data_IF_722959620007
#
_entry.id   IF_722959620007
#
_cell.length_a   1.000
_cell.length_b   1.000
_cell.length_c   1.000
_cell.angle_alpha   90.00
_cell.angle_beta   90.00
_cell.angle_gamma   90.00
#
_symmetry.space_group_name_H-M   'P 1'
#
loop_
_entity.id
_entity.type
_entity.pdbx_description
1 polymer ?
#
# COMPACT_ATOMS: atom_id res chain seq x y z
N UNK A 1 13.78 6.34 -8.09
CA UNK A 1 13.54 5.25 -7.43
C UNK A 1 11.94 6.44 -6.49
N UNK A 2 10.46 6.23 -6.59
CA UNK A 2 10.17 6.80 -5.35
C UNK A 2 9.32 5.56 -4.68
N UNK A 3 9.39 5.84 -3.26
CA UNK A 3 8.98 5.45 -1.82
C UNK A 3 7.78 6.03 -1.34
N UNK A 4 6.63 5.32 -1.16
CA UNK A 4 5.74 4.96 -0.36
C UNK A 4 5.75 4.59 0.65
N UNK A 5 5.60 5.07 1.88
CA UNK A 5 5.33 3.90 2.82
C UNK A 5 4.50 3.91 3.86
N UNK A 6 3.71 3.04 4.27
CA UNK A 6 2.64 2.58 4.45
C UNK A 6 2.54 2.18 5.86
N UNK A 7 2.74 2.74 7.11
CA UNK A 7 2.77 2.30 8.38
C UNK A 7 1.63 2.17 9.12
N UNK A 8 1.41 1.70 10.24
CA UNK A 8 -0.07 1.85 11.20
C UNK A 8 -0.10 2.13 12.28
N UNK A 9 -0.63 1.97 13.26
CA UNK A 9 -0.96 2.29 14.20
C UNK A 9 -1.06 1.15 15.06
N UNK A 10 -1.42 -0.24 14.98
CA UNK A 10 -1.20 -1.43 15.55
C UNK A 10 -1.44 -2.65 14.18
N UNK A 11 -0.68 -3.40 14.96
CA UNK A 11 -1.23 -4.81 14.14
C UNK A 11 -3.45 -5.06 13.77
N UNK A 12 -2.96 -5.34 12.56
CA UNK A 12 -4.38 -5.40 12.13
C UNK A 12 -5.34 -4.33 11.79
N UNK A 13 -4.66 -3.26 11.43
CA UNK A 13 -5.36 -2.03 10.84
C UNK A 13 -5.12 -2.03 9.57
N UNK A 14 -4.98 -2.85 8.96
CA UNK A 14 -5.47 -3.04 7.24
C UNK A 14 -3.98 -2.33 6.28
N UNK A 15 -2.67 -2.35 7.17
CA UNK A 15 -1.57 -1.48 6.29
C UNK A 15 -1.26 -2.13 4.96
N UNK A 16 -1.14 -3.87 4.86
CA UNK A 16 -1.36 -4.96 3.65
C UNK A 16 -2.61 -4.22 2.96
N UNK A 17 -3.81 -4.22 3.44
CA UNK A 17 -4.78 -4.05 2.18
C UNK A 17 -4.74 -2.47 1.58
N UNK A 18 -4.09 -1.72 2.42
CA UNK A 18 -3.33 -0.49 1.59
C UNK A 18 -3.00 -0.26 0.89
N UNK A 19 -1.74 -1.06 1.32
CA UNK A 19 -0.85 -1.21 0.53
C UNK A 19 -1.04 -1.90 -1.41
N UNK A 20 -1.58 -3.02 -0.47
CA UNK A 20 -2.20 -3.54 -1.77
C UNK A 20 -2.89 -2.67 -3.26
N UNK A 21 -4.22 -2.28 -2.19
CA UNK A 21 -4.43 -1.33 -3.09
C UNK A 21 -4.09 0.14 -4.05
N UNK A 22 -3.15 0.49 -2.89
CA UNK A 22 -2.53 1.90 -3.90
C UNK A 22 -1.45 1.38 -4.72
N UNK A 23 -0.92 -0.42 -4.47
CA UNK A 23 -0.13 -0.72 -6.10
C UNK A 23 -1.37 -1.46 -6.38
N UNK A 24 -2.25 -1.72 -6.89
CA UNK A 24 -3.37 -1.68 -8.23
C UNK A 24 -3.88 -0.75 -8.55
N UNK A 25 -3.96 0.62 -7.61
CA UNK A 25 -3.88 1.63 -8.77
C UNK A 25 -3.12 2.44 -9.03
N UNK A 26 -1.38 2.60 -8.95
CA UNK A 26 -0.64 2.96 -9.14
C UNK A 26 -0.17 2.07 -10.54
N UNK A 27 -0.33 0.72 -10.78
CA UNK A 27 0.26 -0.18 -11.99
C UNK A 27 -0.53 -0.16 -12.88
N UNK A 28 -1.62 0.87 -13.12
CA UNK A 28 -1.97 0.55 -14.33
C UNK A 28 -3.30 -0.16 -14.69
N UNK A 29 -3.32 -1.21 -13.51
CA UNK A 29 -4.64 -1.94 -13.59
C UNK A 29 -6.11 -1.34 -13.61
N UNK A 30 -5.83 -0.96 -12.73
CA UNK A 30 -7.60 0.23 -12.21
C UNK A 30 -7.91 0.86 -13.71
N UNK A 31 -6.68 1.32 -13.99
CA UNK A 31 -7.10 2.16 -15.61
C UNK A 31 -7.45 1.46 -16.60
N UNK A 32 -7.23 0.54 -16.80
CA UNK A 32 -7.75 -0.35 -18.21
C UNK A 32 -9.28 -0.89 -17.73
N UNK A 33 -9.22 -1.02 -15.89
CA UNK A 33 -10.82 -1.68 -16.38
C UNK A 33 -12.15 -0.01 -16.40
N UNK A 34 -11.43 0.79 -15.72
CA UNK A 34 -12.10 1.65 -15.87
C UNK A 34 -12.60 2.16 -17.56
N UNK A 35 -11.17 2.04 -18.39
CA UNK A 35 -11.47 2.68 -19.94
C UNK A 35 -12.47 1.58 -20.45
N UNK A 36 -12.30 0.24 -19.65
CA UNK A 36 -13.10 -0.69 -19.90
C UNK A 36 -14.83 -0.71 -19.90
N UNK A 37 -14.87 0.01 -18.39
CA UNK A 37 -16.58 0.69 -17.92
C UNK A 37 -17.14 1.45 -18.66
N UNK A 38 -16.23 2.32 -18.79
CA UNK A 38 -16.85 3.65 -19.77
C UNK A 38 -17.34 3.42 -21.19
N UNK A 39 -16.04 2.56 -21.69
CA UNK A 39 -16.63 2.36 -23.08
C UNK A 39 -17.99 1.43 -23.06
N UNK A 40 -18.30 0.66 -22.69
CA UNK A 40 -19.51 0.30 -22.06
C UNK A 40 -20.43 0.64 -21.68
N UNK A 41 -20.56 1.71 -20.75
CA UNK A 41 -21.71 2.98 -20.70
C UNK A 41 -21.53 3.64 -21.85
N UNK A 42 -20.51 4.34 -22.74
CA UNK A 42 -20.65 4.85 -23.88
C UNK A 42 -21.22 4.03 -25.01
N UNK A 43 -21.13 2.75 -25.04
CA UNK A 43 -21.61 2.26 -26.18
C UNK A 43 -23.35 1.46 -25.53
N UNK A 44 -23.33 1.40 -24.46
CA UNK A 44 -24.98 1.77 -23.99
C UNK A 44 -25.85 2.29 -24.85
N UNK A 45 -25.48 3.97 -24.26
CA UNK A 45 -25.35 5.35 -24.50
C UNK A 45 -25.73 5.29 -25.72
N UNK A 46 -24.81 4.85 -27.03
CA UNK A 46 -24.78 5.06 -28.21
C UNK A 46 -26.05 3.87 -29.28
N UNK A 47 -25.77 2.89 -28.43
CA UNK A 47 -27.04 1.65 -28.91
C UNK A 47 -28.49 2.15 -28.59
N UNK A 48 -28.77 3.22 -27.91
CA UNK A 48 -30.38 3.62 -27.34
C UNK A 48 -30.13 5.50 -28.54
N UNK A 49 -29.25 5.17 -29.34
CA UNK A 49 -29.42 7.11 -30.18
C UNK A 49 -29.41 6.72 -31.81
N UNK A 50 -28.72 5.33 -32.06
CA UNK A 50 -28.46 4.86 -33.64
C UNK A 50 -29.47 4.32 -34.29
N UNK A 51 -30.83 5.13 -33.91
CA UNK A 51 -31.33 4.24 -36.00
C UNK A 51 -31.24 5.97 -36.85
N UNK A 52 -30.14 5.11 -37.49
CA UNK A 52 -30.20 5.92 -38.54
C UNK A 52 -28.91 6.91 -38.61
N UNK A 53 -27.60 6.67 -39.40
CA UNK A 53 -27.10 6.86 -40.63
C UNK A 53 -25.31 6.12 -40.77
N UNK A 54 -25.33 5.90 -42.04
CA UNK A 54 -24.47 5.32 -42.08
C UNK A 54 -23.02 5.69 -41.65
N UNK A 55 -21.84 4.75 -41.68
CA UNK A 55 -20.95 5.22 -40.82
C UNK A 55 -19.72 4.59 -41.47
N UNK A 56 -18.89 5.23 -42.15
CA UNK A 56 -17.35 5.18 -42.36
C UNK A 56 -16.68 4.68 -41.71
N UNK A 57 -15.54 3.99 -41.43
CA UNK A 57 -14.69 3.41 -40.28
C UNK A 57 -13.38 4.30 -40.60
N UNK A 58 -12.95 4.35 -39.43
CA UNK A 58 -11.80 5.27 -38.58
C UNK A 58 -10.49 4.35 -38.99
N UNK A 59 -10.16 5.02 -39.67
CA UNK A 59 -8.04 4.81 -39.85
C UNK A 59 -7.53 4.62 -38.62
N UNK A 60 -7.26 2.86 -38.48
CA UNK A 60 -6.02 2.64 -37.28
C UNK A 60 -4.80 3.63 -37.54
N UNK A 61 -4.80 4.22 -36.57
CA UNK A 61 -3.64 5.12 -35.51
C UNK A 61 -2.99 4.00 -34.61
N UNK A 62 -1.69 3.68 -35.11
CA UNK A 62 -0.85 3.08 -34.15
C UNK A 62 -1.02 3.40 -32.68
N UNK A 63 -0.86 2.80 -32.04
CA UNK A 63 -1.07 3.09 -30.78
C UNK A 63 0.35 4.11 -30.58
N UNK A 64 0.00 4.77 -30.14
CA UNK A 64 1.69 5.69 -29.64
C UNK A 64 1.85 5.00 -28.44
N UNK A 65 3.22 4.95 -28.40
CA UNK A 65 3.99 4.40 -27.12
C UNK A 65 3.43 5.12 -25.65
N UNK A 66 3.01 4.26 -25.11
CA UNK A 66 2.66 5.23 -23.37
C UNK A 66 4.01 4.98 -22.88
N UNK A 67 4.28 6.37 -22.29
CA UNK A 67 5.35 6.14 -21.27
C UNK A 67 5.67 5.20 -20.46
N UNK A 68 6.92 4.66 -20.32
CA UNK A 68 7.11 3.61 -19.81
C UNK A 68 6.91 3.32 -18.33
N UNK A 69 5.78 2.54 -18.37
CA UNK A 69 4.95 1.94 -17.14
C UNK A 69 5.40 1.88 -15.96
N UNK A 70 5.45 3.12 -15.38
CA UNK A 70 6.94 3.33 -13.97
C UNK A 70 6.30 1.61 -12.60
N UNK A 71 7.17 0.96 -12.88
CA UNK A 71 7.13 -0.51 -12.41
C UNK A 71 6.95 -0.31 -10.80
N UNK A 72 5.71 -0.62 -9.94
CA UNK A 72 5.69 -0.36 -8.80
C UNK A 72 5.95 -1.74 -7.71
N UNK A 73 6.87 -2.22 -6.97
CA UNK A 73 7.55 -3.27 -6.36
C UNK A 73 6.91 -2.60 -4.93
N UNK A 74 7.15 -4.04 -3.98
CA UNK A 74 6.81 -4.07 -2.96
C UNK A 74 7.88 -4.62 -2.08
N UNK A 75 8.38 -3.55 -0.59
CA UNK A 75 8.90 -4.21 0.77
C UNK A 75 8.00 -4.25 1.23
N UNK A 76 7.90 -5.37 2.45
CA UNK A 76 7.41 -5.93 3.66
C UNK A 76 8.72 -5.81 4.31
N UNK A 77 8.35 -5.53 5.74
CA UNK A 77 9.44 -5.49 7.14
C UNK A 77 8.37 -5.59 8.15
N UNK A 78 8.99 -6.43 8.79
CA UNK A 78 8.78 -7.49 10.08
C UNK A 78 9.91 -7.32 10.78
N UNK A 79 9.71 -6.30 11.52
CA UNK A 79 10.28 -6.82 13.07
C UNK A 79 9.70 -7.45 13.93
N UNK A 80 11.05 -8.72 14.16
CA UNK A 80 11.14 -9.71 15.02
C UNK A 80 11.18 -9.01 16.39
N UNK A 81 10.20 -9.53 17.26
CA UNK A 81 10.55 -9.04 18.82
C UNK A 81 11.16 -9.82 19.31
N UNK A 82 12.14 -9.53 20.28
CA UNK A 82 13.43 -10.31 21.08
C UNK A 82 12.22 -10.47 22.88
N UNK A 83 12.53 -12.01 22.99
CA UNK A 83 11.80 -12.55 23.85
C UNK A 83 10.97 -14.17 23.34
N UNK A 84 10.31 -14.64 24.34
CA UNK A 84 9.38 -16.20 23.59
C UNK A 84 8.61 -15.39 22.89
N UNK A 85 8.22 -16.02 21.61
CA UNK A 85 7.49 -15.99 20.25
C UNK A 85 5.90 -15.99 21.21
N UNK A 86 5.46 -15.02 20.74
CA UNK A 86 3.51 -14.74 21.50
C UNK A 86 2.72 -15.82 20.91
N UNK A 87 3.50 -16.90 19.70
CA UNK A 87 2.34 -17.57 19.66
C UNK A 87 2.89 -19.44 19.69
N UNK A 88 3.73 -19.47 20.30
CA UNK A 88 4.39 -21.05 20.36
C UNK A 88 5.73 -21.06 21.82
N UNK A 89 5.08 -21.76 22.57
CA UNK A 89 6.29 -21.65 23.78
C UNK A 89 7.20 -22.79 23.04
N UNK A 90 7.10 -23.78 22.16
CA UNK A 90 7.60 -25.06 21.72
C UNK A 90 7.98 -24.78 20.04
N UNK A 91 8.72 -23.37 19.95
CA UNK A 91 9.09 -23.15 18.32
C UNK A 91 10.35 -23.41 17.88
N UNK A 92 10.67 -24.68 17.17
CA UNK A 92 11.64 -25.43 17.38
C UNK A 92 12.31 -24.06 16.01
N UNK A 93 11.75 -23.41 15.30
CA UNK A 93 12.03 -22.46 13.95
C UNK A 93 12.99 -21.72 14.71
N UNK A 94 13.00 -21.27 16.13
CA UNK A 94 14.19 -20.57 16.53
C UNK A 94 15.42 -20.87 16.97
N UNK A 95 15.69 -21.99 16.86
CA UNK A 95 17.47 -22.62 16.76
C UNK A 95 17.63 -22.87 15.87
N UNK A 96 17.77 -23.24 14.82
CA UNK A 96 18.36 -23.27 13.77
C UNK A 96 18.93 -21.99 12.71
N UNK A 97 20.38 -21.97 13.20
CA UNK A 97 21.12 -20.62 12.53
C UNK A 97 20.66 -19.58 12.63
N UNK A 98 20.29 -18.61 13.93
CA UNK A 98 19.94 -17.62 13.91
C UNK A 98 20.57 -15.89 13.01
N UNK A 99 19.99 -15.78 11.81
CA UNK A 99 20.65 -15.20 11.37
C UNK A 99 19.86 -13.37 11.68
N UNK A 100 20.28 -12.58 12.31
CA UNK A 100 19.63 -11.03 13.31
C UNK A 100 18.57 -10.20 12.10
N UNK A 101 18.71 -10.29 10.30
CA UNK A 101 17.97 -10.21 9.76
C UNK A 101 17.80 -11.19 8.53
N UNK A 102 16.76 -11.11 7.92
CA UNK A 102 16.73 -12.15 6.54
C UNK A 102 15.75 -11.55 5.02
N UNK A 103 16.55 -11.66 3.85
CA UNK A 103 15.95 -11.14 3.36
C UNK A 103 15.24 -11.92 2.49
N UNK A 104 13.74 -12.12 2.28
CA UNK A 104 13.09 -13.31 1.54
C UNK A 104 12.80 -12.98 -0.12
N UNK A 105 13.13 -13.56 -1.18
CA UNK A 105 13.15 -13.30 -2.49
C UNK A 105 12.63 -14.46 -3.29
N UNK A 106 12.30 -15.66 -2.53
CA UNK A 106 12.24 -16.91 -2.91
C UNK A 106 10.24 -16.73 -3.04
N UNK A 107 9.96 -16.90 -4.58
CA UNK A 107 8.39 -16.86 -4.55
C UNK A 107 7.86 -17.87 -4.02
N UNK A 108 8.04 -19.31 -4.25
CA UNK A 108 7.60 -19.98 -3.05
C UNK A 108 6.96 -19.62 -1.56
N UNK A 109 7.87 -19.29 -0.94
CA UNK A 109 7.24 -18.39 0.76
C UNK A 109 7.06 -17.22 0.27
N UNK A 110 6.76 -16.30 -0.64
CA UNK A 110 6.39 -14.95 -0.81
C UNK A 110 4.94 -15.39 -1.10
N UNK A 111 4.67 -16.47 -2.39
CA UNK A 111 3.06 -16.41 -2.72
C UNK A 111 2.29 -17.37 -1.75
N UNK A 112 2.84 -17.87 -0.67
CA UNK A 112 2.30 -18.98 -0.29
C UNK A 112 0.64 -18.36 0.00
N UNK A 113 -0.30 -18.54 0.13
CA UNK A 113 -2.06 -18.38 0.00
C UNK A 113 -2.20 -17.77 1.92
N UNK A 114 -2.68 -16.97 1.28
CA UNK A 114 -2.95 -16.07 2.97
C UNK A 114 -2.12 -15.29 3.45
N UNK A 115 -0.90 -14.80 3.15
CA UNK A 115 0.11 -14.11 3.31
C UNK A 115 -0.05 -12.60 3.03
N UNK A 116 0.71 -11.65 3.51
CA UNK A 116 0.48 -10.50 3.25
C UNK A 116 1.32 -10.45 2.07
N UNK A 117 2.39 -11.03 1.79
CA UNK A 117 3.60 -11.27 0.79
C UNK A 117 3.10 -11.32 -0.69
N UNK A 118 1.61 -12.55 -0.39
CA UNK A 118 0.82 -13.36 -1.35
C UNK A 118 0.23 -11.82 -2.26
N UNK A 119 -0.61 -11.31 -1.16
CA UNK A 119 -1.67 -10.18 -1.08
C UNK A 119 -0.81 -9.08 -2.01
N UNK A 120 0.14 -8.89 -1.79
CA UNK A 120 1.02 -7.88 -2.51
C UNK A 120 1.49 -8.26 -3.85
N UNK A 121 1.90 -9.70 -4.00
CA UNK A 121 2.17 -10.17 -5.35
C UNK A 121 0.80 -9.97 -6.12
N UNK A 122 -0.84 -10.61 -5.89
CA UNK A 122 -1.75 -10.33 -6.43
C UNK A 122 -2.29 -8.70 -7.11
N UNK A 123 -1.69 -7.46 -5.74
CA UNK A 123 -1.92 -6.44 -6.05
C UNK A 123 -1.37 -6.02 -7.09
N UNK A 124 -0.35 -6.87 -7.97
CA UNK A 124 0.33 -6.38 -9.18
C UNK A 124 1.76 -5.80 -8.75
N UNK A 125 2.03 -5.75 -7.59
CA UNK A 125 3.46 -5.54 -7.25
C UNK A 125 4.89 -6.40 -8.52
N UNK A 126 5.27 -5.46 -8.92
CA UNK A 126 5.82 -6.30 -10.32
C UNK A 126 7.38 -7.01 -9.23
N UNK A 127 7.92 -6.49 -8.28
CA UNK A 127 8.67 -7.54 -7.39
C UNK A 127 8.18 -7.38 -5.92
N UNK A 128 8.17 -8.73 -5.16
CA UNK A 128 8.06 -8.36 -3.90
C UNK A 128 9.02 -8.94 -2.95
N UNK A 129 9.46 -8.01 -1.80
CA UNK A 129 10.30 -8.65 -1.33
C UNK A 129 10.07 -8.66 0.42
N UNK A 130 10.36 -9.65 1.25
CA UNK A 130 9.81 -9.36 2.72
C UNK A 130 11.23 -9.74 3.33
N UNK A 131 11.54 -8.60 3.98
CA UNK A 131 12.57 -8.32 5.39
C UNK A 131 11.82 -9.05 6.85
N UNK A 132 12.85 -10.00 7.36
CA UNK A 132 12.51 -9.99 8.78
C UNK A 132 13.63 -9.75 9.56
N UNK A 133 13.72 -8.83 10.26
CA UNK A 133 14.76 -8.02 10.86
C UNK A 133 14.67 -8.13 12.54
N UNK A 134 15.66 -8.34 12.87
CA UNK A 134 15.64 -8.04 14.45
C UNK A 134 15.54 -6.45 14.57
N UNK A 135 15.30 -5.76 15.67
CA UNK A 135 15.22 -4.72 16.09
C UNK A 135 16.83 -3.88 16.15
N UNK A 136 17.62 -4.60 16.58
CA UNK A 136 19.03 -3.59 16.48
C UNK A 136 19.74 -3.66 15.28
N UNK A 137 19.34 -4.07 14.09
CA UNK A 137 19.56 -4.35 12.90
C UNK A 137 18.71 -4.30 11.71
N UNK A 138 17.85 -3.29 12.04
CA UNK A 138 16.91 -2.79 11.24
C UNK A 138 17.32 -2.16 9.99
N UNK A 139 18.19 -1.58 10.38
CA UNK A 139 19.34 -0.55 9.43
C UNK A 139 19.80 -1.18 8.29
N UNK A 140 20.82 -1.95 8.71
CA UNK A 140 21.43 -3.24 7.84
C UNK A 140 20.53 -3.61 7.50
N UNK A 141 19.36 -4.59 7.69
CA UNK A 141 18.46 -5.23 6.76
C UNK A 141 17.72 -4.50 6.20
N UNK A 142 17.18 -3.57 6.49
CA UNK A 142 16.81 -2.55 5.18
C UNK A 142 17.36 -1.82 3.88
N UNK A 143 18.59 -1.60 4.12
CA UNK A 143 19.69 -1.48 2.94
C UNK A 143 19.41 -2.90 2.36
N UNK A 144 19.46 -4.24 2.87
CA UNK A 144 20.07 -5.21 2.38
C UNK A 144 18.60 -5.76 1.54
N UNK A 145 17.77 -4.99 2.12
CA UNK A 145 16.50 -5.52 1.04
C UNK A 145 16.10 -4.49 -0.09
N UNK A 146 16.61 -3.30 -0.17
CA UNK A 146 16.80 -2.16 -0.67
C UNK A 146 17.61 -2.42 -2.23
N UNK A 147 18.48 -3.45 -1.49
CA UNK A 147 19.40 -3.65 -2.92
C UNK A 147 19.00 -4.59 -3.52
N UNK A 148 17.94 -5.49 -3.42
CA UNK A 148 17.24 -6.50 -4.45
C UNK A 148 16.06 -5.64 -5.27
N UNK A 149 16.11 -4.00 -5.36
CA UNK A 149 15.68 -3.60 -6.16
C UNK A 149 16.11 -3.03 -7.09
N UNK A 150 16.21 -2.47 -8.42
CA UNK A 150 17.04 -2.11 -9.34
C UNK A 150 16.64 -0.22 -9.24
N UNK A 151 17.02 0.48 -9.49
CA UNK A 151 16.76 1.71 -9.77
C UNK A 151 15.47 2.50 -10.36
N UNK A 152 14.82 1.57 -11.48
CA UNK A 152 13.79 1.60 -12.33
C UNK A 152 12.54 0.94 -11.33
N UNK A 153 12.92 0.62 -10.21
CA UNK A 153 11.38 0.18 -9.45
C UNK A 153 10.71 1.30 -8.50
N UNK A 154 9.68 1.66 -8.80
CA UNK A 154 9.26 2.28 -7.57
C UNK A 154 8.86 1.68 -6.40
N UNK A 155 8.52 2.15 -5.15
CA UNK A 155 8.36 1.20 -4.08
C UNK A 155 6.90 1.69 -3.17
N UNK A 156 6.29 0.39 -2.74
CA UNK A 156 4.88 0.42 -2.08
C UNK A 156 5.88 -0.46 -0.12
N UNK A 157 5.81 0.13 0.59
CA UNK A 157 6.67 -0.22 1.92
C UNK A 157 5.84 -0.25 2.89
N UNK A 158 5.56 -1.47 3.02
CA UNK A 158 4.73 -1.85 4.41
C UNK A 158 5.38 -2.06 5.84
N UNK A 159 5.69 -1.09 6.71
CA UNK A 159 6.29 -1.80 7.71
C UNK A 159 6.60 0.07 8.70
N UNK A 160 6.23 0.32 9.90
CA UNK A 160 6.76 1.51 10.84
C UNK A 160 8.52 1.90 10.45
N UNK A 161 8.70 0.88 10.79
CA UNK A 161 10.78 0.90 10.88
C UNK A 161 11.03 1.52 9.69
N UNK A 162 10.51 1.54 8.88
CA UNK A 162 11.50 2.03 7.64
C UNK A 162 11.68 3.33 7.88
N UNK A 163 10.74 4.06 8.71
CA UNK A 163 11.08 5.60 8.79
C UNK A 163 11.48 5.65 9.97
N UNK A 164 11.66 4.82 10.54
CA UNK A 164 12.89 5.32 11.66
C UNK A 164 14.21 5.59 11.36
N UNK A 165 14.37 4.41 10.01
CA UNK A 165 15.69 4.68 9.65
C UNK A 165 15.76 5.40 8.35
N UNK A 166 14.98 5.67 7.39
CA UNK A 166 14.92 6.55 6.08
C UNK A 166 13.83 7.38 5.60
N UNK A 167 14.31 8.20 4.94
CA UNK A 167 12.39 8.99 4.67
C UNK A 167 11.94 8.22 3.55
N UNK A 168 10.99 8.95 3.17
CA UNK A 168 10.14 8.55 1.74
C UNK A 168 9.83 9.25 1.44
N UNK A 169 8.95 9.44 -0.07
CA UNK A 169 8.69 10.44 -0.66
C UNK A 169 7.18 10.72 -0.33
N UNK A 170 6.46 9.43 -0.07
CA UNK A 170 4.97 9.96 1.05
C UNK A 170 5.37 8.77 2.02
N UNK A 171 4.60 9.26 3.41
CA UNK A 171 4.33 8.58 4.33
C UNK A 171 3.08 8.72 5.20
N UNK A 172 2.31 7.52 4.94
CA UNK A 172 0.83 7.25 4.98
C UNK A 172 0.81 6.44 6.67
N UNK A 173 -0.07 6.86 7.67
CA UNK A 173 0.08 6.06 8.97
C UNK A 173 -1.90 5.62 8.74
N UNK A 174 -2.09 4.28 7.95
CA UNK A 174 -3.18 3.50 8.41
C UNK A 174 -3.47 3.55 10.03
N UNK A 175 -5.00 3.94 10.30
CA UNK A 175 -5.74 3.61 11.64
C UNK A 175 -7.11 3.18 11.18
N UNK A 176 -7.68 1.74 12.10
CA UNK A 176 -8.87 1.96 11.45
C UNK A 176 -9.99 2.75 13.05
N UNK A 177 -11.24 2.43 12.62
CA UNK A 177 -11.70 3.22 13.23
C UNK A 177 -11.97 3.71 14.49
N UNK A 178 -11.88 2.38 14.75
CA UNK A 178 -11.96 2.30 16.72
C UNK A 178 -10.37 2.22 17.05
N UNK A 179 -9.73 2.62 17.11
CA UNK A 179 -8.53 2.66 17.37
C UNK A 179 -8.54 3.11 19.07
N UNK A 180 -8.40 2.50 20.09
CA UNK A 180 -8.26 2.52 21.20
C UNK A 180 -6.63 3.05 21.98
N UNK A 181 -5.70 1.89 21.13
CA UNK A 181 -4.16 2.75 21.39
C UNK A 181 -3.65 2.60 20.22
N UNK A 182 -2.52 3.19 20.08
CA UNK A 182 -1.38 3.20 19.29
C UNK A 182 0.01 2.80 19.58
N UNK A 183 0.80 1.66 19.07
CA UNK A 183 1.96 1.26 19.77
C UNK A 183 3.18 2.09 19.38
N UNK A 184 3.78 1.88 20.32
CA UNK A 184 5.52 2.54 20.93
C UNK A 184 6.00 3.12 18.94
N UNK A 185 6.25 1.99 18.51
CA UNK A 185 6.04 2.06 16.95
C UNK A 185 5.80 3.26 16.25
N UNK A 186 4.53 3.55 16.32
CA UNK A 186 3.79 4.47 15.85
C UNK A 186 3.76 5.64 16.08
N UNK A 187 3.75 6.41 17.47
CA UNK A 187 4.17 7.06 17.96
C UNK A 187 5.68 7.64 17.98
N UNK A 188 6.61 6.92 17.24
CA UNK A 188 7.89 7.27 16.82
C UNK A 188 8.24 8.21 15.59
N UNK A 189 6.77 8.43 14.74
CA UNK A 189 6.37 8.51 13.60
C UNK A 189 5.69 9.66 13.76
N UNK A 190 5.39 10.44 14.59
CA UNK A 190 4.57 11.50 14.61
C UNK A 190 5.30 12.61 13.58
N UNK A 191 6.15 12.97 13.87
CA UNK A 191 6.75 13.89 12.54
C UNK A 191 7.35 13.77 11.48
N UNK A 192 6.49 12.40 10.72
CA UNK A 192 7.27 11.83 9.75
C UNK A 192 6.35 11.19 8.67
N UNK A 193 5.08 11.47 9.10
CA UNK A 193 3.42 11.33 8.43
C UNK A 193 3.48 12.30 7.73
N UNK A 194 2.82 12.05 6.41
CA UNK A 194 2.22 13.20 5.72
C UNK A 194 0.82 13.35 5.57
N UNK A 195 0.51 12.17 6.00
CA UNK A 195 -1.20 12.10 6.43
C UNK A 195 -1.52 10.60 6.29
N UNK A 196 -2.69 11.02 7.46
CA UNK A 196 -3.64 9.66 7.74
C UNK A 196 -4.22 9.13 7.35
N UNK A 197 -4.66 7.79 6.69
CA UNK A 197 -5.34 6.80 5.94
C UNK A 197 -6.54 6.47 7.32
N UNK A 198 -7.80 6.35 6.91
CA UNK A 198 -8.58 5.84 8.08
C UNK A 198 -9.11 4.81 6.96
N UNK A 199 -8.50 3.42 7.49
CA UNK A 199 -9.52 2.20 6.46
C UNK A 199 -10.85 1.92 7.10
N UNK A 200 -11.49 1.51 6.62
CA UNK A 200 -12.85 1.31 6.75
C UNK A 200 -12.79 -0.39 5.73
N UNK A 201 -12.98 -1.26 6.42
CA UNK A 201 -13.37 -2.23 6.66
C UNK A 201 -14.79 -2.47 6.42
N UNK A 202 -15.49 -2.42 7.02
CA UNK A 202 -17.13 -2.80 7.71
C UNK A 202 -17.94 -0.93 7.67
N UNK A 203 -19.09 -0.96 7.67
CA UNK A 203 -19.70 0.29 7.75
C UNK A 203 -19.48 0.58 8.90
N UNK A 204 -19.17 2.20 9.05
CA UNK A 204 -18.94 2.82 10.37
C UNK A 204 -19.43 3.89 9.99
N UNK A 205 -20.05 4.42 10.90
CA UNK A 205 -20.84 5.59 11.28
C UNK A 205 -19.47 7.05 10.70
N UNK A 206 -20.56 7.98 10.73
CA UNK A 206 -19.67 9.32 10.72
C UNK A 206 -18.91 9.94 11.94
N UNK A 207 -19.79 9.51 12.94
CA UNK A 207 -19.17 9.40 14.37
C UNK A 207 -18.08 9.12 15.04
N UNK A 208 -18.10 7.68 14.43
CA UNK A 208 -16.64 7.20 14.50
C UNK A 208 -15.63 7.60 13.89
N UNK A 209 -16.13 7.92 12.53
CA UNK A 209 -14.81 8.58 12.29
C UNK A 209 -14.51 9.47 12.62
N UNK A 210 -15.56 10.54 12.71
CA UNK A 210 -14.50 11.71 13.77
C UNK A 210 -14.25 11.34 15.16
N UNK A 211 -14.62 10.58 15.49
CA UNK A 211 -13.95 10.14 16.88
C UNK A 211 -12.85 9.44 17.00
N UNK A 212 -12.50 8.77 15.90
CA UNK A 212 -10.97 8.41 15.38
C UNK A 212 -9.96 9.30 15.01
N UNK A 213 -10.35 10.59 14.33
CA UNK A 213 -9.90 12.04 14.13
C UNK A 213 -9.35 12.77 15.28
N UNK A 214 -10.38 12.71 16.20
CA UNK A 214 -10.09 13.75 17.32
C UNK A 214 -8.98 13.07 17.98
N UNK A 215 -8.94 11.62 18.28
CA UNK A 215 -8.45 10.46 19.07
C UNK A 215 -7.13 10.97 18.34
N UNK A 216 -6.80 10.90 17.15
CA UNK A 216 -5.40 10.74 16.29
C UNK A 216 -5.03 12.06 16.66
N UNK A 217 -5.36 13.40 16.84
CA UNK A 217 -4.71 14.50 16.92
C UNK A 217 -4.41 14.45 18.83
N UNK A 218 -5.63 13.77 19.54
CA UNK A 218 -5.23 13.78 21.23
C UNK A 218 -3.80 12.86 20.94
N UNK A 219 -3.54 11.87 20.04
CA UNK A 219 -2.06 11.61 20.01
C UNK A 219 -1.05 12.07 19.77
N UNK A 220 -1.24 13.24 19.18
CA UNK A 220 0.15 14.46 18.49
C UNK A 220 -0.13 13.93 17.03
N UNK A 221 -0.99 13.75 16.45
CA UNK A 221 -0.71 13.44 14.72
C UNK A 221 -1.67 14.91 14.59
N UNK A 222 -1.09 15.72 14.19
CA UNK A 222 -1.59 17.09 13.38
C UNK A 222 -1.43 16.84 12.01
N UNK A 223 -1.89 16.10 10.99
CA UNK A 223 -1.73 16.02 9.69
C UNK A 223 -3.10 15.44 8.76
N UNK A 224 -3.53 15.67 7.51
CA UNK A 224 -4.57 15.40 6.88
C UNK A 224 -5.05 14.30 7.00
N UNK A 225 -6.72 13.91 7.30
CA UNK A 225 -6.71 12.79 7.13
C UNK A 225 -7.79 12.58 5.69
N UNK A 226 -7.44 10.70 5.57
CA UNK A 226 -7.94 10.48 4.00
C UNK A 226 -9.01 9.24 4.71
N UNK A 227 -10.39 8.95 3.77
CA UNK A 227 -10.87 7.76 4.40
C UNK A 227 -11.01 7.00 2.89
N UNK A 228 -10.49 5.70 3.13
CA UNK A 228 -10.00 4.73 2.18
C UNK A 228 -10.93 3.63 2.63
N UNK A 229 -12.28 2.61 1.10
CA UNK A 229 -12.57 2.04 1.39
C UNK A 229 -11.90 0.69 0.36
N UNK A 230 -10.92 0.10 0.59
CA UNK A 230 -10.01 -0.58 -0.33
C UNK A 230 -10.96 -1.24 -0.64
N UNK A 231 -12.23 -1.94 -0.45
CA UNK A 231 -13.06 -3.20 -1.37
C UNK A 231 -13.57 -2.61 -2.10
N UNK A 232 -14.08 -1.15 -1.96
CA UNK A 232 -14.75 -0.26 -3.18
C UNK A 232 -13.84 0.13 -4.40
N UNK A 233 -13.96 -0.79 -5.78
CA UNK A 233 -13.01 -0.09 -6.84
C UNK A 233 -13.07 1.27 -7.16
N UNK A 234 -14.54 1.86 -7.02
CA UNK A 234 -14.82 2.64 -7.86
C UNK A 234 -15.44 3.95 -6.29
N UNK A 235 -14.41 4.81 -5.69
CA UNK A 235 -15.13 5.40 -4.47
C UNK A 235 -14.64 6.77 -4.84
N UNK A 236 -15.07 8.10 -4.84
CA UNK A 236 -14.89 8.94 -4.68
C UNK A 236 -13.54 9.21 -3.63
N UNK A 237 -13.75 8.65 -2.48
CA UNK A 237 -12.44 9.00 -1.18
C UNK A 237 -11.20 8.30 -1.64
N UNK A 238 -11.20 6.68 -2.25
CA UNK A 238 -10.37 6.52 -2.71
C UNK A 238 -9.68 7.16 -3.63
N UNK A 239 -10.10 7.54 -4.84
CA UNK A 239 -9.84 8.86 -6.07
C UNK A 239 -8.82 10.30 -5.98
N UNK A 240 -10.03 10.44 -4.55
CA UNK A 240 -8.82 11.60 -3.95
C UNK A 240 -7.85 11.54 -3.38
N UNK A 241 -7.26 10.03 -2.42
CA UNK A 241 -5.84 9.76 -1.95
C UNK A 241 -5.11 9.36 -3.19
N UNK A 242 -5.53 8.64 -4.24
CA UNK A 242 -4.74 8.40 -5.28
C UNK A 242 -4.24 9.58 -5.64
N UNK A 243 -4.94 10.74 -6.21
CA UNK A 243 -4.64 12.00 -6.87
C UNK A 243 -3.63 12.83 -6.27
N UNK A 244 -4.02 12.22 -4.93
CA UNK A 244 -3.06 13.56 -4.03
C UNK A 244 -1.63 12.54 -3.45
N UNK A 245 -1.40 11.34 -3.48
CA UNK A 245 -0.34 10.35 -3.95
C UNK A 245 0.83 11.20 -5.22
N UNK A 246 -0.12 10.76 -5.99
CA UNK A 246 0.48 11.29 -6.80
C UNK A 246 0.59 12.30 -7.77
N UNK A 247 0.77 13.63 -7.04
CA UNK A 247 0.81 14.96 -6.89
C UNK A 247 2.12 15.43 -5.58
N UNK A 248 2.46 14.63 -4.57
CA UNK A 248 3.47 14.68 -4.06
C UNK A 248 4.22 13.67 -4.69
N UNK A 249 4.45 12.75 -5.55
CA UNK A 249 5.23 12.31 -6.05
C UNK A 249 6.03 12.70 -7.47
N UNK A 250 5.22 13.36 -8.16
CA UNK A 250 5.23 13.51 -9.48
C UNK A 250 5.45 15.35 -9.59
N UNK A 251 4.90 16.17 -8.70
CA UNK A 251 4.45 17.92 -8.90
C UNK A 251 5.25 18.38 -7.81
N UNK A 252 6.09 17.84 -6.96
CA UNK A 252 6.86 18.91 -6.06
C UNK A 252 8.19 19.62 -6.56
#
# INVERSE_FOLDING_TARGET
MKKIVVAGTSSGVGKTTVASFLLSSLSGRTQLHNKKHEKIVQHERVLQHACSTSYEAPVEHSPDLLPSESLWSALKITIRHEGSCPRHTDCDACDAGYEPFEVITDDTILREEGKDTDQLSRAGASKVVWLQSDSSVEAAGIEAALDCFGKEYNLVIEGNSFLRVKSADVAILVVSPLVDKIKRSAKLLLNKIDFIVINLHEEHTTKEIEACKEKMVTFGFDVPFYIVNPRLSVNYSNQVLIEKIQDMLFHT
#
